data_IF_229368716789
#
_entry.id   IF_229368716789
#
_cell.length_a   1.000
_cell.length_b   1.000
_cell.length_c   1.000
_cell.angle_alpha   90.00
_cell.angle_beta   90.00
_cell.angle_gamma   90.00
#
_symmetry.space_group_name_H-M   'P 1'
#
loop_
_entity.id
_entity.type
_entity.pdbx_description
1 polymer ?
#
# COMPACT_ATOMS: atom_id res chain seq x y z
N UNK A 1 10.05 -17.65 19.67
CA UNK A 1 9.11 -17.78 18.54
C UNK A 1 9.08 -16.44 18.36
N UNK A 2 9.65 -15.41 18.12
CA UNK A 2 9.34 -14.08 17.15
C UNK A 2 11.03 -13.52 17.61
N UNK A 3 12.02 -13.23 15.86
CA UNK A 3 12.98 -12.55 15.82
C UNK A 3 13.22 -12.75 14.15
N UNK A 4 12.47 -13.01 13.30
CA UNK A 4 12.41 -12.06 11.78
C UNK A 4 11.92 -10.64 12.08
N UNK A 5 12.54 -9.74 11.24
CA UNK A 5 11.97 -8.26 11.46
C UNK A 5 11.10 -8.31 10.80
N UNK A 6 10.82 -9.23 10.15
CA UNK A 6 8.89 -8.65 10.18
C UNK A 6 8.22 -8.89 10.80
N UNK A 7 8.15 -9.08 12.06
CA UNK A 7 6.94 -9.54 12.94
C UNK A 7 5.71 -8.98 12.88
N UNK A 8 4.71 -8.57 11.93
CA UNK A 8 3.95 -7.45 11.81
C UNK A 8 3.07 -8.20 11.29
N UNK A 9 1.75 -9.06 11.55
CA UNK A 9 0.63 -9.66 10.88
C UNK A 9 0.24 -8.69 10.00
N UNK A 10 -0.11 -7.47 10.19
CA UNK A 10 -0.81 -6.80 9.30
C UNK A 10 0.02 -5.59 8.84
N UNK A 11 0.12 -4.53 7.96
CA UNK A 11 0.26 -3.45 7.29
C UNK A 11 -0.69 -1.88 6.93
N UNK A 12 -0.36 -1.03 7.30
CA UNK A 12 -1.27 0.12 7.22
C UNK A 12 -1.45 -0.11 6.03
N UNK A 13 -2.91 0.73 5.82
CA UNK A 13 -3.26 0.79 4.50
C UNK A 13 -2.64 2.59 4.58
N UNK A 14 -2.88 2.83 2.69
CA UNK A 14 -3.14 4.46 2.78
C UNK A 14 -3.97 5.81 2.63
N UNK A 15 -4.20 6.20 3.39
CA UNK A 15 -5.54 6.96 3.46
C UNK A 15 -5.38 7.66 1.83
N UNK A 16 -6.96 7.96 1.78
CA UNK A 16 -7.08 8.77 0.78
C UNK A 16 -6.51 10.25 0.08
N UNK A 17 -6.15 10.43 0.88
CA UNK A 17 -5.38 11.59 0.94
C UNK A 17 -3.98 11.66 0.62
N UNK A 18 -3.42 10.40 0.88
CA UNK A 18 -2.36 9.94 0.63
C UNK A 18 -1.39 10.75 -0.39
N UNK A 19 -0.03 11.31 -0.38
CA UNK A 19 0.52 11.89 -1.68
C UNK A 19 0.97 10.59 -2.26
N UNK A 20 0.83 10.71 -3.55
CA UNK A 20 1.19 9.70 -4.42
C UNK A 20 2.24 10.14 -5.37
N UNK A 21 3.00 9.63 -5.61
CA UNK A 21 4.49 9.88 -6.24
C UNK A 21 4.72 8.88 -7.11
N UNK A 22 4.95 8.91 -8.76
CA UNK A 22 4.96 8.26 -9.56
C UNK A 22 6.98 7.81 -9.68
N UNK A 23 6.93 6.55 -10.00
CA UNK A 23 8.22 6.28 -9.42
C UNK A 23 8.51 5.12 -10.60
N UNK A 24 9.73 4.91 -11.43
CA UNK A 24 10.40 3.51 -12.14
C UNK A 24 11.21 2.66 -11.11
N UNK A 25 10.74 1.31 -11.40
CA UNK A 25 11.61 0.70 -10.63
C UNK A 25 13.33 0.75 -10.69
N UNK A 26 13.94 0.96 -9.78
CA UNK A 26 15.38 1.10 -9.86
C UNK A 26 16.37 -0.28 -10.66
N UNK A 27 15.64 -1.15 -11.15
CA UNK A 27 15.90 -2.46 -10.83
C UNK A 27 16.67 -2.77 -12.68
N UNK A 28 15.53 -3.52 -13.02
CA UNK A 28 15.89 -4.22 -14.50
C UNK A 28 15.74 -3.25 -15.25
N UNK A 29 15.93 -3.36 -17.03
CA UNK A 29 16.09 -2.08 -17.75
C UNK A 29 14.18 -1.91 -18.28
N UNK A 30 13.20 -3.17 -17.98
CA UNK A 30 11.76 -3.02 -18.00
C UNK A 30 11.10 -1.87 -17.20
N UNK A 31 11.76 -1.34 -16.14
CA UNK A 31 11.79 0.05 -15.82
C UNK A 31 9.90 0.11 -15.18
N UNK A 32 9.66 -0.86 -14.82
CA UNK A 32 8.33 -1.24 -14.34
C UNK A 32 7.87 0.10 -13.50
N UNK A 33 6.73 0.87 -13.55
CA UNK A 33 6.01 2.14 -12.93
C UNK A 33 5.30 1.62 -11.46
N UNK A 34 5.65 2.56 -10.94
CA UNK A 34 5.13 2.04 -9.30
C UNK A 34 4.37 3.21 -9.03
N UNK A 35 3.41 3.34 -8.44
CA UNK A 35 2.34 4.36 -7.41
C UNK A 35 3.07 4.41 -5.99
N UNK A 36 3.55 4.80 -5.31
CA UNK A 36 4.35 5.41 -4.17
C UNK A 36 3.35 6.28 -3.62
N UNK A 37 2.92 5.80 -2.60
CA UNK A 37 2.08 6.53 -1.06
C UNK A 37 2.78 7.11 -0.01
N UNK A 38 2.23 8.50 0.29
CA UNK A 38 3.64 8.78 1.70
C UNK A 38 2.48 9.71 2.14
N UNK A 39 2.35 9.47 3.56
CA UNK A 39 1.47 10.51 4.60
C UNK A 39 2.02 10.20 5.55
N UNK A 40 1.84 11.23 6.63
CA UNK A 40 2.54 11.87 7.61
C UNK A 40 2.07 10.06 8.57
N UNK A 41 3.13 10.16 9.48
CA UNK A 41 3.22 8.74 10.54
C UNK A 41 2.52 9.09 11.99
N UNK A 42 2.09 10.63 11.79
CA UNK A 42 0.97 10.95 12.93
C UNK A 42 -0.68 11.23 12.47
N UNK A 43 -0.48 11.23 11.44
CA UNK A 43 -2.17 10.84 10.59
C UNK A 43 -2.69 9.16 10.84
N UNK A 44 -3.94 9.24 10.54
CA UNK A 44 -4.69 8.08 10.51
C UNK A 44 -4.16 7.40 9.76
N UNK A 45 -4.12 6.17 9.10
CA UNK A 45 -4.07 5.21 8.37
C UNK A 45 -5.39 5.28 7.81
N UNK A 46 -5.27 4.71 6.48
CA UNK A 46 -6.47 3.94 5.83
C UNK A 46 -7.18 2.79 6.18
N UNK A 47 -8.50 2.94 5.93
CA UNK A 47 -9.50 2.06 6.56
C UNK A 47 -9.79 1.21 5.34
N UNK A 48 -10.17 -0.30 5.75
CA UNK A 48 -10.64 -1.22 4.95
C UNK A 48 -11.31 -1.23 3.60
N UNK A 49 -12.43 -0.26 3.87
CA UNK A 49 -14.01 0.20 2.96
C UNK A 49 -13.39 0.50 1.90
N UNK A 50 -13.13 0.73 0.14
CA UNK A 50 -12.93 1.29 -0.65
C UNK A 50 -12.81 2.87 -0.48
N UNK A 51 -13.82 3.56 0.19
CA UNK A 51 -13.87 4.80 0.17
C UNK A 51 -12.54 5.77 0.95
N UNK A 52 -12.00 4.64 2.32
CA UNK A 52 -11.45 4.81 3.18
C UNK A 52 -10.20 4.52 2.81
N UNK A 53 -9.21 4.10 1.97
CA UNK A 53 -8.07 4.03 1.39
C UNK A 53 -7.84 4.58 -0.21
N UNK A 54 -6.41 4.85 -0.40
CA UNK A 54 -5.95 5.10 -1.65
C UNK A 54 -6.05 4.41 -2.56
N UNK A 55 -6.19 2.97 -2.32
CA UNK A 55 -6.05 2.06 -3.43
C UNK A 55 -7.54 1.52 -3.92
N UNK A 56 -8.40 2.14 -3.57
CA UNK A 56 -10.12 2.19 -3.84
C UNK A 56 -10.26 0.66 -3.40
N UNK A 57 -10.31 0.08 -3.14
CA UNK A 57 -10.52 -1.51 -2.98
C UNK A 57 -11.27 -1.54 -1.39
N UNK A 58 -12.01 -2.73 -1.54
CA UNK A 58 -12.43 -3.31 -0.31
C UNK A 58 -11.65 -4.46 -0.02
N UNK A 59 -11.16 -4.57 1.24
CA UNK A 59 -10.59 -5.18 2.12
C UNK A 59 -10.85 -6.65 3.05
N UNK A 60 -10.76 -7.26 2.88
CA UNK A 60 -9.53 -8.44 2.01
C UNK A 60 -10.29 -8.32 0.45
N UNK A 61 -9.19 -8.58 -0.45
CA UNK A 61 -9.80 -8.83 -1.29
C UNK A 61 -9.11 -10.23 -1.81
N UNK A 62 -10.46 -10.71 -2.96
CA UNK A 62 -9.99 -12.08 -3.80
C UNK A 62 -8.95 -12.55 -3.91
N UNK A 63 -8.52 -13.78 -4.12
CA UNK A 63 -7.19 -14.46 -4.65
C UNK A 63 -7.48 -13.58 -6.26
N UNK A 64 -6.26 -13.37 -7.04
CA UNK A 64 -6.03 -13.05 -8.17
C UNK A 64 -6.84 -11.95 -8.98
N UNK A 65 -7.62 -10.96 -7.49
CA UNK A 65 -8.29 -9.96 -7.66
C UNK A 65 -7.35 -8.62 -8.80
N UNK A 66 -6.35 -9.10 -8.74
CA UNK A 66 -5.17 -7.83 -9.53
C UNK A 66 -5.24 -6.26 -8.60
N UNK A 67 -6.07 -6.45 -7.18
CA UNK A 67 -5.70 -5.34 -6.17
C UNK A 67 -5.02 -5.41 -5.01
N UNK A 68 -3.47 -5.62 -5.54
CA UNK A 68 -2.31 -5.04 -4.95
C UNK A 68 -2.13 -3.92 -4.67
#
# INVERSE_FOLDING_TARGET
MANSPRSTDAVPLPPPDAEVKTMSCQYCIVGCGYKSYVWPTAAPDGTPDAAGNALGADYPVGPLSGQW
#
